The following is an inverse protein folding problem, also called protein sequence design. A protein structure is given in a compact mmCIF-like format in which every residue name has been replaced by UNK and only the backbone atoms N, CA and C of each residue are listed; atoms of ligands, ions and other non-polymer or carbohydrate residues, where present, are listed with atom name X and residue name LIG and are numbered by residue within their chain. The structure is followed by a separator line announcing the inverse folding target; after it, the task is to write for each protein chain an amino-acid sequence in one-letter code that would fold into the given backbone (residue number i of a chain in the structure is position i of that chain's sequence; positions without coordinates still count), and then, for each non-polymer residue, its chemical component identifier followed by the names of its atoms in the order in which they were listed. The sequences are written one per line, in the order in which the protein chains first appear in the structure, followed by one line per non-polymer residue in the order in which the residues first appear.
data_IF_585511612668
#
_entry.id   IF_585511612668
#
_cell.length_a   1.000
_cell.length_b   1.000
_cell.length_c   1.000
_cell.angle_alpha   90.00
_cell.angle_beta   90.00
_cell.angle_gamma   90.00
#
_symmetry.space_group_name_H-M   'P 1'
#
loop_
_entity.id
_entity.type
_entity.pdbx_description
1 polymer ?
#
# COMPACT_ATOMS: atom_id res chain seq x y z
N UNK A 1 -29.48 56.48 9.14
CA UNK A 1 -27.51 56.50 8.95
C UNK A 1 -27.00 55.39 10.12
N UNK A 2 -26.96 54.77 9.11
CA UNK A 2 -26.03 53.73 10.43
C UNK A 2 -24.65 52.96 9.77
N UNK A 3 -23.12 53.24 10.05
CA UNK A 3 -22.38 52.37 10.46
C UNK A 3 -21.12 53.31 11.06
N UNK A 4 -20.70 52.75 12.25
CA UNK A 4 -19.49 52.67 12.57
C UNK A 4 -18.75 52.11 14.38
N UNK A 5 -19.80 50.93 14.46
CA UNK A 5 -19.12 50.00 15.91
C UNK A 5 -18.80 48.54 15.41
N UNK A 6 -18.08 48.33 14.72
CA UNK A 6 -17.82 47.00 15.29
C UNK A 6 -16.41 46.26 14.06
N UNK A 7 -15.38 46.76 15.06
CA UNK A 7 -13.88 46.61 14.16
C UNK A 7 -12.87 46.51 15.36
N UNK A 8 -13.72 46.64 16.84
CA UNK A 8 -12.33 46.78 17.97
C UNK A 8 -12.20 45.14 18.73
N UNK A 9 -13.08 44.67 18.17
CA UNK A 9 -13.07 43.17 19.48
C UNK A 9 -12.27 42.30 18.87
N UNK A 10 -11.86 42.36 17.48
CA UNK A 10 -11.30 41.18 16.90
C UNK A 10 -9.52 40.85 17.07
N UNK A 11 -8.51 41.69 17.47
CA UNK A 11 -7.78 42.01 17.71
C UNK A 11 -6.79 41.16 18.80
N UNK A 12 -7.46 40.79 20.08
CA UNK A 12 -7.46 39.91 21.68
C UNK A 12 -7.19 38.84 21.57
N UNK A 13 -7.90 38.14 20.93
CA UNK A 13 -8.05 36.64 21.05
C UNK A 13 -7.17 35.76 20.69
N UNK A 14 -6.13 36.43 19.62
CA UNK A 14 -5.11 35.62 18.46
C UNK A 14 -3.79 35.14 19.30
N UNK A 15 -4.14 35.62 20.81
CA UNK A 15 -2.39 35.55 21.07
C UNK A 15 -2.24 34.80 22.51
N UNK A 16 -3.54 33.66 22.28
CA UNK A 16 -3.36 32.81 24.08
C UNK A 16 -3.20 31.34 23.77
N UNK A 17 -2.96 30.72 22.80
CA UNK A 17 -2.84 29.38 22.39
C UNK A 17 -1.06 29.21 21.81
N UNK A 18 -0.19 29.76 22.75
CA UNK A 18 1.29 29.22 22.18
C UNK A 18 1.23 28.67 24.14
N UNK A 19 2.13 27.79 24.22
CA UNK A 19 2.45 26.74 25.58
C UNK A 19 1.71 26.01 25.90
N UNK A 20 1.45 24.78 25.66
CA UNK A 20 1.30 23.96 26.48
C UNK A 20 1.43 22.21 25.11
N UNK A 21 3.21 22.13 25.10
CA UNK A 21 3.37 20.95 24.11
C UNK A 21 3.95 20.10 25.37
N UNK A 22 3.18 19.17 25.70
CA UNK A 22 3.50 17.63 26.40
C UNK A 22 4.34 17.09 25.12
N UNK A 23 5.32 16.98 25.75
CA UNK A 23 6.18 16.00 24.84
C UNK A 23 6.02 14.53 25.01
N UNK A 24 5.18 14.04 24.39
CA UNK A 24 4.60 12.36 24.41
C UNK A 24 5.87 11.92 23.70
N UNK A 25 6.61 11.66 24.20
CA UNK A 25 8.47 10.09 23.70
C UNK A 25 7.06 9.10 23.73
N UNK A 26 6.56 9.00 22.24
CA UNK A 26 6.25 7.63 21.59
C UNK A 26 7.20 6.79 21.45
N UNK A 27 7.69 5.64 22.46
CA UNK A 27 8.66 4.40 21.90
C UNK A 27 7.55 3.99 20.95
N UNK A 28 8.14 3.87 19.89
CA UNK A 28 7.41 2.60 19.16
C UNK A 28 8.36 0.97 19.76
N UNK A 29 6.82 0.45 20.17
CA UNK A 29 7.13 -0.64 20.32
C UNK A 29 7.74 -1.64 19.03
N UNK A 30 8.63 -1.64 18.61
CA UNK A 30 9.48 -2.65 17.44
C UNK A 30 9.49 -3.61 18.29
N UNK A 31 8.42 -4.95 17.92
CA UNK A 31 8.47 -6.29 18.44
C UNK A 31 9.64 -6.65 17.20
N UNK A 32 10.61 -6.38 17.97
CA UNK A 32 12.09 -6.38 16.79
C UNK A 32 12.06 -8.25 16.90
N UNK A 33 11.82 -9.07 15.80
CA UNK A 33 12.22 -10.31 15.83
C UNK A 33 14.22 -10.14 15.72
N UNK A 34 14.96 -9.99 16.68
CA UNK A 34 16.02 -10.22 16.49
C UNK A 34 16.47 -11.89 16.63
N UNK A 35 16.90 -12.08 15.54
CA UNK A 35 17.61 -13.38 15.52
C UNK A 35 18.80 -13.30 15.52
N UNK A 36 19.35 -13.49 16.22
CA UNK A 36 20.70 -13.75 16.84
C UNK A 36 21.20 -14.76 16.02
N UNK A 37 21.86 -14.65 15.17
CA UNK A 37 22.83 -15.44 14.64
C UNK A 37 24.24 -15.29 15.32
N UNK A 38 23.95 -15.72 16.19
CA UNK A 38 25.65 -15.93 16.50
C UNK A 38 25.44 -17.41 16.21
N UNK A 39 26.58 -17.92 15.08
CA UNK A 39 27.53 -19.10 15.94
C UNK A 39 29.12 -19.00 14.81
N UNK A 40 29.82 -18.88 15.34
CA UNK A 40 31.14 -19.55 14.89
C UNK A 40 31.38 -21.26 15.28
N UNK A 41 31.23 -21.90 14.11
CA UNK A 41 32.02 -23.29 13.99
C UNK A 41 31.16 -24.31 15.02
N UNK A 42 31.11 -25.54 13.69
CA UNK A 42 31.61 -27.12 14.10
C UNK A 42 29.67 -27.69 14.09
N UNK A 43 29.20 -27.97 12.78
CA UNK A 43 28.31 -28.90 12.41
C UNK A 43 29.12 -29.75 11.91
N UNK A 44 28.66 -31.06 13.31
CA UNK A 44 28.69 -32.57 12.84
C UNK A 44 28.13 -33.12 12.51
N UNK A 45 28.03 -33.02 11.19
CA UNK A 45 27.08 -33.87 10.36
C UNK A 45 27.15 -35.80 10.37
N UNK A 46 26.47 -36.51 11.27
CA UNK A 46 26.14 -37.35 11.65
C UNK A 46 25.01 -37.92 10.31
N UNK A 47 25.71 -38.60 9.43
CA UNK A 47 25.32 -39.25 8.11
C UNK A 47 24.51 -40.53 7.96
N UNK A 48 22.84 -40.51 7.88
CA UNK A 48 22.76 -41.90 7.50
C UNK A 48 21.17 -41.56 6.74
N UNK A 49 21.19 -42.07 5.16
CA UNK A 49 20.16 -42.50 4.22
C UNK A 49 19.43 -40.76 3.78
N UNK A 50 20.00 -41.13 2.23
CA UNK A 50 18.96 -41.11 1.14
C UNK A 50 17.90 -40.27 1.01
N UNK A 51 17.55 -39.59 0.01
CA UNK A 51 17.74 -39.76 -1.34
C UNK A 51 16.92 -38.50 -2.57
N UNK A 52 17.71 -37.63 -2.64
CA UNK A 52 17.23 -37.15 -4.04
C UNK A 52 17.91 -35.83 -4.62
N UNK A 53 19.06 -35.67 -5.42
CA UNK A 53 20.48 -35.03 -6.46
C UNK A 53 19.37 -33.47 -6.64
N UNK A 54 20.14 -32.43 -6.46
CA UNK A 54 20.31 -31.47 -7.13
C UNK A 54 22.01 -30.58 -6.56
N UNK A 55 22.63 -30.88 -7.63
CA UNK A 55 23.61 -30.84 -7.84
C UNK A 55 24.34 -29.05 -7.59
N UNK A 56 24.62 -28.58 -6.59
CA UNK A 56 25.01 -27.15 -5.97
C UNK A 56 26.51 -27.16 -6.51
N UNK A 57 27.06 -26.57 -7.46
CA UNK A 57 28.31 -25.67 -7.58
C UNK A 57 28.80 -25.14 -6.97
N UNK A 58 29.38 -25.23 -5.80
CA UNK A 58 29.88 -23.72 -5.02
C UNK A 58 31.50 -22.86 -6.05
N UNK A 59 30.66 -22.18 -6.45
CA UNK A 59 31.58 -21.11 -7.07
C UNK A 59 32.44 -19.73 -6.08
N UNK A 60 33.78 -19.87 -6.21
CA UNK A 60 34.19 -19.31 -5.13
C UNK A 60 34.48 -17.82 -5.29
N UNK A 61 34.57 -17.24 -4.09
CA UNK A 61 35.23 -16.02 -3.99
C UNK A 61 36.24 -15.34 -4.49
N UNK A 62 36.10 -14.25 -5.09
CA UNK A 62 37.46 -13.23 -4.87
C UNK A 62 37.03 -11.99 -4.64
N UNK A 63 37.40 -11.42 -3.86
CA UNK A 63 37.27 -9.86 -3.33
C UNK A 63 38.48 -9.19 -4.03
N UNK A 64 38.32 -8.09 -4.62
CA UNK A 64 39.35 -7.26 -4.62
C UNK A 64 39.18 -5.56 -5.40
N UNK A 65 39.55 -4.92 -4.27
CA UNK A 65 39.71 -3.08 -4.35
C UNK A 65 41.01 -3.23 -5.24
N UNK A 66 41.29 -2.23 -5.68
CA UNK A 66 42.22 -1.06 -5.97
C UNK A 66 41.84 -0.38 -7.39
N UNK A 67 41.43 1.01 -6.97
CA UNK A 67 42.82 2.14 -7.92
C UNK A 67 42.05 2.66 -9.14
N UNK A 68 42.24 3.84 -9.22
CA UNK A 68 41.72 5.01 -10.15
C UNK A 68 43.42 4.79 -11.74
N UNK A 69 43.15 4.78 -12.46
CA UNK A 69 44.28 5.89 -13.45
C UNK A 69 43.72 5.92 -15.29
N UNK A 70 43.96 7.17 -15.14
CA UNK A 70 43.33 6.75 -16.99
C UNK A 70 44.62 7.21 -17.01
N UNK A 71 44.49 6.79 -18.58
CA UNK A 71 45.46 7.04 -19.91
C UNK A 71 44.32 7.85 -20.97
N UNK A 72 44.74 8.52 -21.72
CA UNK A 72 44.07 9.59 -22.82
C UNK A 72 44.95 9.00 -24.06
N UNK A 73 44.09 8.58 -25.24
CA UNK A 73 44.08 8.55 -26.27
C UNK A 73 43.11 8.23 -27.50
N UNK A 74 43.50 9.36 -28.28
CA UNK A 74 42.76 9.57 -29.63
C UNK A 74 42.33 8.54 -30.68
N UNK A 75 41.50 8.44 -31.47
CA UNK A 75 41.51 7.75 -32.90
C UNK A 75 40.91 5.99 -32.92
N UNK A 76 40.25 5.57 -33.41
CA UNK A 76 39.12 6.21 -34.76
C UNK A 76 37.62 5.32 -34.78
N UNK A 77 36.68 5.92 -34.99
CA UNK A 77 35.44 5.21 -35.29
C UNK A 77 35.30 3.56 -35.67
N UNK A 78 33.94 3.25 -35.01
CA UNK A 78 33.31 1.95 -35.98
C UNK A 78 33.01 0.76 -34.84
N UNK A 79 32.22 1.04 -34.08
CA UNK A 79 31.63 0.53 -33.17
C UNK A 79 30.31 0.75 -32.44
N UNK A 80 29.11 0.89 -33.22
CA UNK A 80 27.90 0.64 -32.15
C UNK A 80 27.78 -0.48 -31.87
N UNK A 81 28.42 -0.90 -30.74
CA UNK A 81 27.82 -1.76 -29.24
C UNK A 81 26.68 -1.21 -29.13
N UNK A 82 25.09 -1.70 -29.46
CA UNK A 82 24.16 -1.73 -28.91
C UNK A 82 23.98 -2.06 -27.25
N UNK A 83 24.66 -1.37 -26.22
CA UNK A 83 24.23 -1.32 -25.20
C UNK A 83 22.41 -1.25 -24.62
N UNK A 84 21.85 -2.61 -25.14
CA UNK A 84 20.59 -2.28 -24.73
C UNK A 84 20.39 -2.19 -22.96
N UNK A 85 20.41 -1.16 -22.37
CA UNK A 85 20.01 -0.91 -21.03
C UNK A 85 18.77 -1.19 -21.03
N UNK A 86 18.27 -2.67 -20.80
CA UNK A 86 16.95 -2.63 -20.08
C UNK A 86 17.03 -1.60 -18.84
N UNK A 87 16.54 -0.85 -19.06
CA UNK A 87 15.80 -0.19 -17.79
C UNK A 87 14.31 -0.98 -17.51
N UNK A 88 14.96 -2.01 -16.51
CA UNK A 88 14.10 -2.66 -15.88
C UNK A 88 13.37 -1.47 -15.15
N UNK A 89 12.00 -1.04 -15.87
CA UNK A 89 11.18 0.04 -14.64
C UNK A 89 10.85 -0.59 -13.37
N UNK A 90 11.12 0.04 -12.38
CA UNK A 90 11.14 -0.44 -11.32
C UNK A 90 9.15 -1.14 -10.31
N UNK A 91 8.43 -1.21 -12.00
CA UNK A 91 7.56 -1.38 -11.57
C UNK A 91 7.03 -3.07 -11.68
N UNK A 92 7.97 -3.91 -11.78
CA UNK A 92 7.60 -5.23 -12.42
C UNK A 92 8.25 -6.44 -11.33
N UNK A 93 9.11 -6.25 -10.41
CA UNK A 93 9.83 -6.84 -9.25
C UNK A 93 8.67 -7.31 -8.34
N UNK A 94 8.24 -8.65 -8.43
CA UNK A 94 7.61 -9.11 -7.42
C UNK A 94 7.72 -9.98 -6.48
N UNK A 95 7.58 -9.57 -5.54
CA UNK A 95 7.67 -9.91 -3.78
C UNK A 95 7.48 -11.33 -3.55
N UNK A 96 8.57 -12.25 -3.45
CA UNK A 96 8.06 -13.48 -3.17
C UNK A 96 6.75 -13.58 -2.25
N UNK A 97 5.88 -14.96 -2.39
CA UNK A 97 4.77 -15.21 -2.17
C UNK A 97 4.89 -15.35 -0.75
N UNK A 98 5.64 -16.13 0.45
CA UNK A 98 5.49 -16.24 1.24
C UNK A 98 5.66 -15.25 2.24
N UNK A 99 5.96 -13.86 1.80
CA UNK A 99 6.43 -12.94 2.48
C UNK A 99 4.60 -11.74 2.33
N UNK A 100 4.22 -12.18 1.28
CA UNK A 100 2.78 -11.49 1.04
C UNK A 100 2.16 -12.31 1.66
N UNK A 101 2.38 -14.08 1.83
CA UNK A 101 1.02 -14.58 2.92
C UNK A 101 1.47 -14.33 3.89
N UNK A 102 2.51 -13.99 4.45
CA UNK A 102 2.62 -13.43 6.02
C UNK A 102 1.96 -12.23 6.37
N UNK A 103 2.10 -11.49 5.07
CA UNK A 103 1.17 -10.32 5.63
C UNK A 103 -0.17 -9.91 5.35
N UNK A 104 -0.58 -11.16 4.76
CA UNK A 104 -2.51 -11.34 4.92
C UNK A 104 -2.67 -12.51 6.27
N UNK A 105 -1.46 -13.06 6.83
CA UNK A 105 -2.06 -13.86 8.39
C UNK A 105 -2.23 -12.99 9.71
N UNK A 106 -1.41 -11.41 8.98
CA UNK A 106 -1.68 -10.77 10.72
C UNK A 106 -2.83 -9.56 10.21
N UNK A 107 -3.47 -10.22 9.68
CA UNK A 107 -4.60 -9.33 9.58
C UNK A 107 -6.03 -9.41 10.98
N UNK A 108 -6.97 -8.63 10.78
CA UNK A 108 -8.08 -8.80 12.03
C UNK A 108 -9.03 -9.67 11.15
N UNK A 109 -9.52 -9.84 9.91
CA UNK A 109 -10.07 -10.05 9.26
C UNK A 109 -10.30 -12.04 9.32
N UNK A 110 -11.70 -12.41 10.17
CA UNK A 110 -11.82 -13.87 9.93
C UNK A 110 -12.49 -14.07 8.69
N UNK A 111 -11.74 -14.86 7.56
CA UNK A 111 -12.33 -14.76 6.75
C UNK A 111 -11.87 -16.81 6.30
N UNK A 112 -13.14 -17.13 5.52
CA UNK A 112 -13.54 -18.78 5.52
C UNK A 112 -12.09 -19.12 4.15
N UNK A 113 -12.13 -17.96 3.58
CA UNK A 113 -11.39 -18.35 2.26
C UNK A 113 -10.23 -16.57 2.31
N UNK A 114 -9.35 -17.48 2.21
CA UNK A 114 -7.98 -16.18 1.75
C UNK A 114 -9.04 -14.71 0.20
N UNK A 115 -8.30 -13.86 0.70
CA UNK A 115 -8.71 -12.73 -0.16
C UNK A 115 -8.06 -12.95 -1.47
N UNK A 116 -6.72 -14.05 -1.88
CA UNK A 116 -5.95 -14.36 -3.10
C UNK A 116 -4.87 -15.16 -2.50
N UNK A 117 -4.55 -15.76 -3.83
CA UNK A 117 -3.77 -17.07 -3.22
C UNK A 117 -2.49 -16.80 -4.30
N UNK A 118 -1.41 -17.77 -4.31
CA UNK A 118 -0.15 -17.76 -5.29
C UNK A 118 -0.22 -17.58 -6.73
N UNK A 119 -1.23 -18.08 -7.27
CA UNK A 119 -1.54 -17.92 -8.47
C UNK A 119 -2.66 -16.75 -8.81
N UNK A 120 -3.13 -15.63 -8.10
CA UNK A 120 -3.44 -15.06 -8.34
C UNK A 120 -3.02 -13.83 -8.97
N UNK A 121 -3.75 -12.82 -9.89
CA UNK A 121 -3.29 -12.56 -10.76
C UNK A 121 -3.84 -10.88 -10.89
N UNK A 122 -3.36 -9.54 -10.59
CA UNK A 122 -3.83 -8.67 -10.63
C UNK A 122 -2.61 -7.59 -10.10
N UNK A 123 -2.56 -6.26 -9.46
CA UNK A 123 -1.75 -5.23 -9.36
C UNK A 123 -1.63 -4.74 -7.88
N UNK A 124 -2.32 -5.64 -7.35
CA UNK A 124 -2.17 -5.14 -5.36
C UNK A 124 -2.12 -6.63 -4.64
N UNK A 125 -1.50 -7.74 -5.38
CA UNK A 125 -1.17 -8.67 -4.78
C UNK A 125 -0.01 -9.60 -5.30
N UNK A 126 1.05 -8.69 -5.96
CA UNK A 126 2.34 -8.72 -6.64
C UNK A 126 3.58 -7.89 -5.48
N UNK A 127 2.99 -7.17 -4.91
CA UNK A 127 3.95 -6.39 -3.17
C UNK A 127 3.30 -6.79 -2.00
N UNK A 128 4.05 -7.21 -0.61
CA UNK A 128 3.71 -6.77 0.23
C UNK A 128 3.46 -5.89 0.95
N UNK A 129 3.87 -4.39 0.84
CA UNK A 129 3.02 -3.18 0.73
C UNK A 129 1.90 -3.27 0.84
N UNK A 130 1.18 -3.38 -0.53
CA UNK A 130 -0.12 -3.61 -1.30
C UNK A 130 -0.81 -4.46 -0.25
N UNK A 131 -0.49 -5.66 0.28
CA UNK A 131 -1.26 -6.83 0.73
C UNK A 131 -1.38 -6.40 2.38
N UNK A 132 -0.05 -5.32 2.80
CA UNK A 132 -0.19 -4.97 4.31
C UNK A 132 -0.81 -3.96 4.54
N UNK A 133 -1.32 -2.69 3.51
CA UNK A 133 -2.10 -1.47 3.51
C UNK A 133 -3.56 -2.34 3.43
N UNK A 134 -3.75 -3.09 2.16
CA UNK A 134 -5.01 -3.23 2.10
C UNK A 134 -5.53 -4.37 3.25
N UNK A 135 -5.18 -5.51 3.63
CA UNK A 135 -5.36 -6.15 4.38
C UNK A 135 -5.19 -6.12 5.53
N UNK A 136 -3.79 -6.14 5.83
CA UNK A 136 -3.15 -5.98 7.00
C UNK A 136 -3.50 -4.77 8.18
N UNK A 137 -2.45 -4.48 9.24
CA UNK A 137 -2.40 -3.42 9.87
C UNK A 137 -3.05 -1.79 9.41
N UNK A 138 -2.54 -1.96 8.17
CA UNK A 138 -2.42 -0.75 7.36
C UNK A 138 -3.76 -0.04 7.15
N UNK A 139 -4.50 -0.84 7.20
CA UNK A 139 -6.16 -0.87 6.50
C UNK A 139 -7.14 0.14 6.93
N UNK A 140 -7.02 0.29 8.21
CA UNK A 140 -8.15 1.30 8.82
C UNK A 140 -7.67 3.12 7.96
N UNK A 141 -6.32 3.22 8.13
CA UNK A 141 -5.38 4.16 8.05
C UNK A 141 -5.75 4.52 6.56
N UNK A 142 -5.83 3.38 5.72
CA UNK A 142 -5.96 3.24 3.91
C UNK A 142 -7.28 3.66 3.56
N UNK A 143 -8.56 3.52 4.80
CA UNK A 143 -9.95 3.65 4.35
C UNK A 143 -10.37 4.85 4.52
N UNK A 144 -9.26 5.47 5.56
CA UNK A 144 -9.49 7.20 5.83
C UNK A 144 -8.80 7.75 4.68
N UNK A 145 -7.82 7.81 4.33
CA UNK A 145 -6.88 8.06 2.77
C UNK A 145 -7.73 8.04 1.51
N UNK A 146 -8.60 7.11 1.56
CA UNK A 146 -9.32 6.37 0.26
C UNK A 146 -10.40 7.59 0.52
N UNK A 147 -11.23 7.35 1.80
CA UNK A 147 -12.33 8.55 1.52
C UNK A 147 -12.02 9.81 1.46
N UNK A 148 -10.89 10.48 2.22
CA UNK A 148 -10.07 11.84 1.75
C UNK A 148 -10.00 11.93 0.52
N UNK A 149 -9.29 11.48 -0.11
CA UNK A 149 -8.36 11.76 -1.42
C UNK A 149 -9.60 11.68 -2.80
N UNK A 150 -10.92 10.17 -2.75
CA UNK A 150 -11.83 10.53 -3.25
C UNK A 150 -12.55 11.79 -3.19
N UNK A 151 -13.13 12.21 -2.22
CA UNK A 151 -13.78 13.21 -1.91
C UNK A 151 -13.00 14.61 -2.39
N UNK A 152 -11.70 14.80 -2.13
CA UNK A 152 -10.86 16.04 -2.37
C UNK A 152 -10.71 16.13 -3.99
N UNK A 153 -10.93 14.98 -4.59
CA UNK A 153 -10.87 14.60 -6.02
C UNK A 153 -12.17 14.66 -6.80
N UNK A 154 -13.39 15.17 -5.98
CA UNK A 154 -14.71 14.76 -6.38
C UNK A 154 -14.85 13.49 -7.13
N UNK A 155 -14.15 12.14 -7.01
CA UNK A 155 -14.15 10.92 -7.48
C UNK A 155 -13.26 11.10 -9.23
N UNK A 156 -12.17 12.13 -9.23
CA UNK A 156 -12.01 12.37 -10.96
C UNK A 156 -10.39 10.66 -10.15
N UNK A 157 -10.22 10.24 -12.29
CA UNK A 157 -9.45 9.51 -11.56
C UNK A 157 -7.84 9.78 -11.57
N UNK A 158 -7.56 10.86 -12.38
CA UNK A 158 -6.15 11.42 -12.27
C UNK A 158 -5.83 11.89 -11.07
N UNK A 159 -6.62 12.59 -10.16
CA UNK A 159 -6.53 13.55 -9.04
C UNK A 159 -6.39 12.68 -8.08
N UNK A 160 -7.45 11.78 -7.97
CA UNK A 160 -7.20 10.36 -6.85
C UNK A 160 -5.94 9.61 -6.51
N UNK A 161 -5.41 8.98 -8.28
CA UNK A 161 -4.29 8.54 -8.27
C UNK A 161 -3.22 9.82 -7.33
N UNK A 162 -3.00 11.12 -8.07
CA UNK A 162 -2.01 11.96 -7.23
C UNK A 162 -2.15 12.19 -6.31
N UNK A 163 -3.42 12.09 -5.57
CA UNK A 163 -3.30 11.88 -4.17
C UNK A 163 -2.59 10.77 -3.50
N UNK A 164 -3.40 9.58 -4.34
CA UNK A 164 -2.98 8.25 -3.06
C UNK A 164 -1.39 8.18 -3.23
N UNK A 165 -1.10 8.56 -4.74
CA UNK A 165 0.44 8.55 -4.91
C UNK A 165 1.40 9.46 -3.94
N UNK A 166 1.27 9.86 -3.11
CA UNK A 166 1.78 10.97 -2.31
C UNK A 166 1.70 10.60 -0.45
N UNK A 167 0.79 9.61 -0.20
CA UNK A 167 0.86 9.13 0.90
C UNK A 167 1.55 8.31 0.93
N UNK A 168 2.30 8.21 2.38
CA UNK A 168 2.74 7.44 2.91
C UNK A 168 1.74 6.55 3.95
N UNK A 169 1.31 5.27 4.07
CA UNK A 169 0.58 4.49 5.26
C UNK A 169 1.39 3.75 5.97
N UNK A 170 1.14 3.66 6.94
CA UNK A 170 1.34 2.52 8.56
C UNK A 170 3.26 3.21 8.05
N UNK A 171 3.78 4.61 8.49
CA UNK A 171 4.95 5.36 9.08
C UNK A 171 6.32 5.34 7.50
N UNK A 172 5.76 3.91 6.90
CA UNK A 172 6.75 3.69 5.37
C UNK A 172 6.22 3.32 4.08
N UNK A 173 4.90 2.68 4.33
CA UNK A 173 4.68 1.97 2.89
C UNK A 173 4.14 2.60 2.06
N UNK A 174 4.13 2.66 1.06
CA UNK A 174 3.10 3.15 -0.67
C UNK A 174 2.41 1.65 -1.08
N UNK A 175 1.10 2.03 -1.94
CA UNK A 175 0.36 1.15 -2.93
C UNK A 175 1.78 1.33 -4.01
N UNK A 176 1.75 0.18 -4.16
CA UNK A 176 2.39 -0.11 -6.04
C UNK A 176 1.44 1.32 -6.97
N UNK A 177 2.30 1.47 -7.82
CA UNK A 177 1.06 2.31 -8.44
C UNK A 177 0.05 1.33 -9.68
N UNK A 178 0.24 0.11 -9.63
CA UNK A 178 -0.48 -0.37 -10.51
C UNK A 178 -1.72 -1.04 -9.35
N UNK A 179 -1.64 -1.07 -8.44
CA UNK A 179 -2.54 -1.08 -7.26
C UNK A 179 -3.15 0.64 -7.35
N UNK A 180 -2.27 1.46 -7.06
CA UNK A 180 -3.23 3.04 -7.08
C UNK A 180 -4.22 2.91 -8.24
N UNK A 181 -3.56 2.69 -9.26
CA UNK A 181 -4.78 2.54 -10.54
C UNK A 181 -5.76 1.49 -10.46
N UNK A 182 -5.73 0.69 -9.70
CA UNK A 182 -7.31 0.09 -9.60
C UNK A 182 -8.04 0.94 -8.40
N UNK A 183 -7.91 1.19 -7.48
CA UNK A 183 -8.27 2.07 -6.36
C UNK A 183 -8.47 3.60 -6.89
N UNK A 184 -7.80 4.19 -7.63
CA UNK A 184 -8.82 4.97 -8.68
C UNK A 184 -9.74 5.06 -9.79
N UNK A 185 -9.27 4.09 -10.63
CA UNK A 185 -10.47 3.37 -11.32
C UNK A 185 -12.14 3.27 -10.39
N UNK A 186 -11.81 2.56 -9.44
CA UNK A 186 -13.15 2.09 -8.16
C UNK A 186 -13.99 3.82 -8.16
N UNK A 187 -13.41 4.13 -7.74
CA UNK A 187 -13.49 6.00 -6.89
C UNK A 187 -13.94 6.84 -8.77
N UNK A 188 -13.09 6.48 -9.54
CA UNK A 188 -14.00 6.83 -10.86
C UNK A 188 -15.21 6.18 -11.23
N UNK A 189 -15.27 4.87 -11.33
CA UNK A 189 -16.81 4.47 -11.22
C UNK A 189 -17.60 4.70 -10.03
N UNK A 190 -17.28 5.17 -9.03
CA UNK A 190 -18.66 5.72 -8.13
C UNK A 190 -18.84 6.40 -7.92
N UNK A 191 -17.87 7.71 -8.77
CA UNK A 191 -18.69 9.18 -9.18
C UNK A 191 -19.55 8.41 -10.71
N UNK A 192 -19.46 7.77 -11.71
CA UNK A 192 -20.18 7.52 -12.47
C UNK A 192 -21.35 6.94 -12.34
N UNK A 193 -21.25 5.69 -11.48
CA UNK A 193 -22.92 4.86 -10.88
C UNK A 193 -23.50 5.53 -9.43
N UNK A 194 -22.50 5.81 -8.79
CA UNK A 194 -23.12 5.61 -7.44
C UNK A 194 -23.12 7.30 -6.94
N UNK A 195 -22.51 8.64 -7.63
CA UNK A 195 -22.80 9.88 -6.53
C UNK A 195 -23.74 9.75 -6.16
N UNK A 196 -25.44 9.58 -6.39
CA UNK A 196 -25.97 10.13 -5.89
C UNK A 196 -26.53 9.41 -4.52
N UNK A 197 -26.31 7.82 -4.34
CA UNK A 197 -26.18 7.24 -3.36
C UNK A 197 -25.12 7.67 -2.12
N UNK A 198 -23.58 7.73 -2.72
CA UNK A 198 -22.77 8.52 -1.60
C UNK A 198 -22.06 9.72 -1.33
N UNK A 199 -22.89 10.67 -2.23
CA UNK A 199 -22.57 12.18 -2.26
C UNK A 199 -22.14 12.90 -0.92
N UNK A 200 -23.74 12.44 0.30
CA UNK A 200 -23.64 12.95 1.85
C UNK A 200 -22.66 12.10 2.57
N UNK A 201 -22.67 10.70 2.25
CA UNK A 201 -22.01 10.24 3.03
C UNK A 201 -21.91 8.84 2.41
N UNK A 202 -20.52 7.80 2.65
CA UNK A 202 -20.50 7.29 1.62
C UNK A 202 -20.54 5.61 2.37
N UNK A 203 -20.32 5.99 3.96
CA UNK A 203 -20.85 4.93 4.89
C UNK A 203 -22.20 4.78 4.94
N UNK A 204 -23.52 4.77 4.03
CA UNK A 204 -24.17 3.97 4.16
C UNK A 204 -24.92 2.82 3.37
N UNK A 205 -25.88 2.34 3.71
CA UNK A 205 -26.13 1.11 2.66
C UNK A 205 -26.14 0.90 1.61
N UNK A 206 -26.74 2.17 0.90
CA UNK A 206 -26.92 2.79 -0.29
C UNK A 206 -26.09 2.79 -1.53
N UNK A 207 -25.01 3.77 -0.36
CA UNK A 207 -23.67 4.05 -1.02
C UNK A 207 -23.14 2.49 -1.26
N UNK A 208 -23.04 1.73 -0.01
CA UNK A 208 -22.02 0.32 -0.30
C UNK A 208 -22.61 -0.22 -1.13
N UNK A 209 -24.17 -1.11 -1.38
CA UNK A 209 -24.56 -1.82 -2.18
C UNK A 209 -24.36 -1.39 -3.82
N UNK A 210 -24.58 0.05 -3.94
CA UNK A 210 -24.08 0.48 -4.95
C UNK A 210 -22.80 0.09 -5.48
N UNK A 211 -21.65 0.55 -4.97
CA UNK A 211 -19.95 -0.30 -5.20
C UNK A 211 -20.34 -1.60 -5.68
N UNK A 212 -20.81 -1.92 -4.40
CA UNK A 212 -20.56 -3.81 -4.84
C UNK A 212 -21.51 -4.25 -6.03
N UNK A 213 -22.33 -3.37 -6.41
CA UNK A 213 -23.84 -4.09 -7.65
C UNK A 213 -22.52 -3.78 -9.12
N UNK A 214 -21.70 -2.14 -8.97
CA UNK A 214 -20.98 -1.36 -10.41
C UNK A 214 -19.81 -1.33 -10.14
N UNK A 215 -18.94 -1.62 -9.11
CA UNK A 215 -17.61 -1.19 -9.02
C UNK A 215 -16.82 -2.62 -8.38
N UNK A 216 -17.10 -3.19 -7.37
CA UNK A 216 -15.81 -3.91 -6.65
C UNK A 216 -15.77 -5.18 -7.70
N UNK A 217 -17.05 -5.59 -8.76
CA UNK A 217 -16.26 -6.56 -9.65
C UNK A 217 -15.17 -6.37 -10.43
N UNK A 218 -15.12 -5.24 -10.96
CA UNK A 218 -13.60 -4.61 -11.60
C UNK A 218 -12.54 -3.86 -10.36
N UNK A 219 -12.53 -4.12 -9.56
CA UNK A 219 -11.78 -3.30 -8.87
C UNK A 219 -11.31 -5.30 -8.17
N UNK A 220 -11.87 -5.77 -7.52
CA UNK A 220 -11.44 -7.30 -7.07
C UNK A 220 -10.47 -8.14 -8.18
N UNK A 221 -11.51 -7.58 -9.61
CA UNK A 221 -10.35 -8.22 -10.88
C UNK A 221 -9.36 -7.58 -11.44
N UNK A 222 -8.65 -5.84 -10.72
CA UNK A 222 -7.42 -5.27 -10.74
C UNK A 222 -6.89 -5.36 -9.99
N UNK A 223 -7.08 -6.19 -9.00
CA UNK A 223 -6.72 -6.02 -7.72
C UNK A 223 -5.67 -7.30 -7.41
N UNK A 224 -6.76 -8.27 -7.93
CA UNK A 224 -6.11 -9.80 -7.77
C UNK A 224 -6.81 -10.69 -6.93
N UNK A 225 -7.93 -10.20 -6.15
CA UNK A 225 -8.43 -10.50 -5.24
C UNK A 225 -9.77 -11.19 -5.45
N UNK A 226 -10.35 -12.08 -4.87
CA UNK A 226 -11.71 -11.99 -5.05
C UNK A 226 -12.49 -11.89 -4.16
N UNK A 227 -12.45 -11.06 -3.05
CA UNK A 227 -13.09 -10.11 -2.28
C UNK A 227 -11.97 -8.82 -1.74
N UNK A 228 -12.75 -8.14 -1.48
CA UNK A 228 -11.92 -6.91 -1.08
C UNK A 228 -12.65 -6.42 0.73
N UNK A 229 -11.90 -5.98 1.93
CA UNK A 229 -12.66 -5.59 2.82
C UNK A 229 -13.58 -4.24 2.56
N UNK A 230 -14.76 -4.14 2.43
CA UNK A 230 -15.79 -3.21 2.82
C UNK A 230 -15.05 -2.01 3.37
N UNK A 231 -15.20 -1.15 2.97
CA UNK A 231 -15.11 0.69 4.10
C UNK A 231 -16.31 0.46 5.35
N UNK A 232 -15.99 1.14 6.18
CA UNK A 232 -16.58 1.31 7.55
C UNK A 232 -16.87 0.37 8.27
N UNK A 233 -16.22 -0.78 8.29
CA UNK A 233 -16.38 -1.70 9.50
C UNK A 233 -17.51 -2.52 8.76
N UNK A 234 -17.67 -2.77 7.62
CA UNK A 234 -18.79 -3.73 7.10
C UNK A 234 -17.96 -5.12 7.10
N UNK A 235 -18.35 -6.41 7.34
CA UNK A 235 -17.94 -8.01 6.88
C UNK A 235 -17.93 -7.88 5.07
N UNK A 236 -16.65 -8.55 4.39
CA UNK A 236 -16.82 -8.80 2.98
C UNK A 236 -17.77 -9.79 2.62
N UNK A 237 -18.24 -10.64 3.79
CA UNK A 237 -18.94 -12.23 3.60
C UNK A 237 -19.68 -12.04 4.00
N UNK A 238 -20.55 -10.53 4.61
CA UNK A 238 -22.42 -10.75 4.70
C UNK A 238 -22.86 -10.05 4.27
N UNK A 239 -24.01 -9.92 3.93
CA UNK A 239 -25.15 -8.97 3.34
C UNK A 239 -24.81 -8.00 3.73
N UNK A 240 -24.55 -6.44 3.30
CA UNK A 240 -24.66 -5.06 3.66
C UNK A 240 -26.36 -5.09 4.62
N UNK A 241 -26.69 -4.37 5.57
CA UNK A 241 -27.84 -4.33 6.37
C UNK A 241 -28.38 -3.10 5.47
N UNK A 242 -29.88 -3.78 5.51
CA UNK A 242 -30.30 -2.55 4.70
C UNK A 242 -30.81 -0.65 5.39
N UNK A 243 -30.74 -0.86 6.84
CA UNK A 243 -30.54 0.31 6.96
C UNK A 243 -29.03 1.16 7.83
N UNK A 244 -27.94 0.21 7.67
CA UNK A 244 -26.99 0.57 7.39
C UNK A 244 -26.03 2.29 8.11
N UNK A 245 -25.66 3.01 8.20
CA UNK A 245 -25.49 3.98 8.83
C UNK A 245 -24.11 4.24 9.49
N UNK A 246 -23.17 4.68 9.15
CA UNK A 246 -22.22 4.75 10.34
C UNK A 246 -21.06 6.22 9.87
N UNK A 247 -20.49 7.04 10.67
CA UNK A 247 -19.42 8.17 10.55
C UNK A 247 -18.86 7.72 9.59
N UNK A 248 -18.19 8.72 8.84
CA UNK A 248 -16.98 7.80 8.15
C UNK A 248 -16.13 8.54 8.83
N UNK A 249 -14.95 7.51 8.51
CA UNK A 249 -14.11 7.66 9.08
C UNK A 249 -12.99 9.14 8.63
N UNK A 250 -12.48 9.64 9.45
CA UNK A 250 -12.02 10.88 9.41
C UNK A 250 -10.34 10.82 10.10
#
# INVERSE_FOLDING_TARGET
MHRSFCILSLVLVFNFWILSAELIIYEPVIAGYTTNITNNSNITLDTTNLTNGYTITPSNSSNSTLEVRTPKTKISEGFIAETSTTVISDTDFKDPWYLIEGAMNNTTYISPEPPFTKDSVGACVNKISDAAIIFGVGRDEFQKVMIKCSRKSLGNFKLTKSCLSKVELFGQYKLSEGCINCWSATVACGRSNCAHHCFANTCVAKCQKCSLNYCSKNLNKCAGTKWLPFPCGLSPHSPIPDNFKTKEPH
#
